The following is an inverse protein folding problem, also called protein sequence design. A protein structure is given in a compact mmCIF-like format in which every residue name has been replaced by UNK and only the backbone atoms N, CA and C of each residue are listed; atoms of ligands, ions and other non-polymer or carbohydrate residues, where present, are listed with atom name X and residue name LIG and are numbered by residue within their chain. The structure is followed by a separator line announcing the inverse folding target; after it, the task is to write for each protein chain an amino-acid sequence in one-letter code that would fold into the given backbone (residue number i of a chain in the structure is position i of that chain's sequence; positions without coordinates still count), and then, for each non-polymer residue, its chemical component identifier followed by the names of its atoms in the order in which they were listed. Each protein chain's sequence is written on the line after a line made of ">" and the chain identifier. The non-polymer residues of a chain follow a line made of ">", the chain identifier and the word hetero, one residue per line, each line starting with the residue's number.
data_IF_673764952764
#
_entry.id   IF_673764952764
#
_cell.length_a   1.000
_cell.length_b   1.000
_cell.length_c   1.000
_cell.angle_alpha   90.00
_cell.angle_beta   90.00
_cell.angle_gamma   90.00
#
_symmetry.space_group_name_H-M   'P 1'
#
loop_
_entity.id
_entity.type
_entity.pdbx_description
1 polymer ?
#
# COMPACT_ATOMS: atom_id res chain seq x y z
N UNK A 1 -0.29 -5.63 9.56
CA UNK A 1 0.01 -7.01 8.34
C UNK A 1 1.07 -7.87 9.00
N UNK A 2 1.68 -8.57 8.91
CA UNK A 2 2.72 -9.09 9.57
C UNK A 2 4.08 -9.21 9.09
N UNK A 3 5.55 -8.72 9.71
CA UNK A 3 6.70 -8.49 8.88
C UNK A 3 6.76 -9.72 8.19
N UNK A 4 7.40 -9.07 6.79
CA UNK A 4 7.55 -10.26 5.55
C UNK A 4 9.16 -11.07 5.92
N UNK A 5 9.55 -10.44 6.73
CA UNK A 5 11.04 -10.52 7.05
C UNK A 5 11.03 -11.60 8.42
N UNK A 6 10.29 -11.83 8.93
CA UNK A 6 10.14 -12.44 10.51
C UNK A 6 8.92 -12.92 11.17
N UNK A 7 8.00 -12.55 10.09
CA UNK A 7 6.74 -13.10 10.70
C UNK A 7 5.99 -12.52 11.87
N UNK A 8 6.77 -11.70 12.42
CA UNK A 8 6.12 -10.63 13.48
C UNK A 8 4.79 -10.33 13.70
N UNK A 9 3.66 -10.62 13.86
CA UNK A 9 2.33 -9.97 13.40
C UNK A 9 2.12 -8.36 13.52
N UNK A 10 3.19 -7.47 14.66
CA UNK A 10 3.36 -5.86 14.59
C UNK A 10 4.18 -5.55 13.84
N UNK A 11 3.34 -4.53 13.24
CA UNK A 11 4.55 -3.47 12.16
C UNK A 11 4.18 -2.25 12.24
N UNK A 12 5.03 -0.82 12.56
CA UNK A 12 4.82 0.30 12.56
C UNK A 12 4.66 0.68 11.51
N UNK A 13 4.02 1.37 11.18
CA UNK A 13 3.60 2.38 10.17
C UNK A 13 3.38 3.69 9.68
N UNK A 14 3.90 4.07 9.01
CA UNK A 14 4.52 5.34 8.75
C UNK A 14 4.27 5.91 7.61
N UNK A 15 3.51 6.99 6.65
CA UNK A 15 2.31 7.70 7.65
C UNK A 15 1.44 6.71 8.38
N UNK A 16 0.81 6.69 9.24
CA UNK A 16 -0.33 5.89 10.00
C UNK A 16 -1.76 5.70 8.96
N UNK A 17 -2.68 4.84 9.47
CA UNK A 17 -3.36 4.61 8.01
C UNK A 17 -4.36 6.01 8.11
N UNK A 18 -4.79 6.91 9.07
CA UNK A 18 -5.93 7.82 9.27
C UNK A 18 -5.16 9.11 9.39
N UNK A 19 -3.57 9.05 8.79
CA UNK A 19 -2.86 10.55 8.71
C UNK A 19 -3.74 10.90 7.55
N UNK A 20 -4.17 12.19 7.28
CA UNK A 20 -4.71 13.37 6.50
C UNK A 20 -4.17 12.75 4.81
N UNK A 21 -4.70 13.01 4.21
CA UNK A 21 -4.84 12.52 2.90
C UNK A 21 -3.10 13.52 2.14
N UNK A 22 -3.27 14.87 2.59
CA UNK A 22 -2.16 15.68 2.16
C UNK A 22 -0.99 15.17 2.62
N UNK A 23 -0.84 14.14 3.80
CA UNK A 23 0.23 13.86 4.47
C UNK A 23 0.95 12.79 3.62
N UNK A 24 -0.20 11.82 3.20
CA UNK A 24 0.05 10.73 1.90
C UNK A 24 0.59 11.03 0.79
N UNK A 25 1.96 11.51 1.12
CA UNK A 25 2.79 11.65 -0.58
C UNK A 25 3.06 10.15 -1.13
N UNK A 26 2.03 9.32 -1.11
CA UNK A 26 2.08 7.90 -1.76
C UNK A 26 3.20 7.27 -0.67
N UNK A 27 4.00 7.77 -0.35
CA UNK A 27 5.13 6.72 0.48
C UNK A 27 4.90 6.32 1.68
N UNK A 28 4.57 5.04 2.21
CA UNK A 28 4.84 4.83 3.23
C UNK A 28 5.77 3.69 3.43
N UNK A 29 6.07 3.99 4.51
CA UNK A 29 7.17 3.02 5.86
C UNK A 29 6.72 2.10 6.56
N UNK A 30 7.03 0.93 6.87
CA UNK A 30 6.60 -0.37 7.92
C UNK A 30 8.00 -0.24 8.70
N UNK A 31 8.20 -0.64 10.17
CA UNK A 31 9.22 -0.77 10.92
C UNK A 31 9.27 -1.92 11.44
N UNK A 32 9.84 -2.98 11.52
CA UNK A 32 9.47 -3.87 12.40
C UNK A 32 10.26 -4.00 14.06
N UNK A 33 9.40 -3.50 15.12
CA UNK A 33 10.26 -3.29 16.20
C UNK A 33 10.81 -5.00 16.65
N UNK A 34 10.55 -5.82 16.00
CA UNK A 34 10.95 -7.43 16.60
C UNK A 34 12.35 -7.68 16.13
N UNK A 35 12.32 -7.38 14.59
CA UNK A 35 14.28 -7.92 13.71
C UNK A 35 14.49 -6.26 13.09
N UNK A 36 14.05 -4.94 13.82
CA UNK A 36 15.13 -3.87 13.52
C UNK A 36 14.60 -3.38 12.30
N UNK A 37 14.22 -4.18 10.95
CA UNK A 37 14.17 -3.83 9.03
C UNK A 37 13.03 -3.01 9.26
N UNK A 38 13.15 -2.15 8.18
CA UNK A 38 12.29 -1.03 7.59
C UNK A 38 11.82 -1.83 6.48
N UNK A 39 11.16 -1.75 6.11
CA UNK A 39 10.85 -1.56 4.10
C UNK A 39 9.92 -0.30 3.89
N UNK A 40 9.97 0.35 2.75
CA UNK A 40 9.11 1.64 2.27
C UNK A 40 8.99 0.76 1.05
N UNK A 41 7.37 1.53 0.45
CA UNK A 41 6.65 1.30 -0.51
C UNK A 41 5.58 2.67 -0.55
N UNK A 42 5.17 2.55 -2.31
CA UNK A 42 4.77 3.66 -2.91
C UNK A 42 3.12 3.06 -2.81
N UNK A 43 2.30 3.51 -1.80
CA UNK A 43 1.18 3.48 -1.70
C UNK A 43 0.19 3.41 -3.11
N UNK A 44 0.15 2.85 -4.48
CA UNK A 44 -0.67 3.40 -5.27
C UNK A 44 -2.31 3.36 -4.35
N UNK A 45 -2.81 4.81 -4.62
CA UNK A 45 -4.27 5.18 -4.61
C UNK A 45 -4.87 4.06 -5.56
N UNK A 46 -5.25 2.94 -5.35
CA UNK A 46 -6.09 2.42 -6.57
C UNK A 46 -6.99 3.20 -7.07
N UNK A 47 -7.10 3.86 -7.48
CA UNK A 47 -7.66 5.19 -8.97
C UNK A 47 -8.85 3.79 -9.12
N UNK A 48 -10.31 3.82 -8.84
CA UNK A 48 -11.11 3.06 -9.08
C UNK A 48 -11.28 3.61 -10.24
N UNK A 49 -10.76 3.65 -11.18
CA UNK A 49 -11.07 4.13 -12.53
C UNK A 49 -10.29 2.69 -13.69
N UNK A 50 -10.16 1.69 -12.63
CA UNK A 50 -10.16 0.53 -13.91
C UNK A 50 -11.55 0.01 -13.79
N UNK A 51 -11.67 1.31 -14.90
CA UNK A 51 -13.27 0.29 -15.78
C UNK A 51 -12.70 -0.24 -16.82
N UNK A 52 -12.98 -1.62 -16.50
CA UNK A 52 -12.37 -2.63 -17.80
C UNK A 52 -12.79 -1.97 -18.82
N UNK A 53 -12.15 -1.56 -19.73
CA UNK A 53 -12.69 -1.36 -20.91
C UNK A 53 -13.34 -2.82 -21.38
N UNK A 54 -14.90 -2.44 -21.86
CA UNK A 54 -15.75 -3.54 -21.73
C UNK A 54 -14.83 -3.98 -23.29
N UNK A 55 -14.64 -5.13 -23.93
CA UNK A 55 -14.34 -5.81 -24.98
C UNK A 55 -15.37 -4.74 -25.91
N UNK A 56 -14.81 -4.04 -26.72
CA UNK A 56 -15.90 -3.48 -27.77
C UNK A 56 -15.68 -4.43 -29.13
N UNK A 57 -16.97 -5.26 -28.90
CA UNK A 57 -17.61 -6.58 -30.13
C UNK A 57 -17.05 -5.49 -31.02
N UNK A 58 -16.39 -6.45 -32.07
CA UNK A 58 -16.80 -5.86 -33.57
C UNK A 58 -18.01 -6.63 -34.41
N UNK A 59 -19.01 -5.40 -34.57
CA UNK A 59 -19.20 -5.51 -34.94
C UNK A 59 -19.08 -6.02 -36.47
N UNK A 60 -19.19 -6.87 -37.07
CA UNK A 60 -19.52 -7.19 -38.32
C UNK A 60 -20.00 -8.88 -38.86
#
# INVERSE_FOLDING_TARGET
>A
MPCPSCGHPVVDRTPARDAPAHLHSGRVTLHCAKCGRSAAYVERALDQTYRPEAPSSPHR
#
